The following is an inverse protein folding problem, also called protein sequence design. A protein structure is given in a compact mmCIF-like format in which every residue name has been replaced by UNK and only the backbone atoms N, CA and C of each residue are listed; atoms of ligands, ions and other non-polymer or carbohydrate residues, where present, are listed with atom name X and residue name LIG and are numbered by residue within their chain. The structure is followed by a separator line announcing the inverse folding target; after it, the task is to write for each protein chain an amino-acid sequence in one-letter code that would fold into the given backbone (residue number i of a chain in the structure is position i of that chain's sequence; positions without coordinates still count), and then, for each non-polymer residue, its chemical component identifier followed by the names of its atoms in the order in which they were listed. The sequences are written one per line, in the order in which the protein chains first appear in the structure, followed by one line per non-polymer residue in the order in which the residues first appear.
data_IF_197151426269
#
_entry.id   IF_197151426269
#
_cell.length_a   1.000
_cell.length_b   1.000
_cell.length_c   1.000
_cell.angle_alpha   90.00
_cell.angle_beta   90.00
_cell.angle_gamma   90.00
#
_symmetry.space_group_name_H-M   'P 1'
#
loop_
_entity.id
_entity.type
_entity.pdbx_description
1 polymer ?
#
# COMPACT_ATOMS: atom_id res chain seq x y z
N UNK A 1 -2.99 6.64 -11.93
CA UNK A 1 -4.03 6.83 -11.11
C UNK A 1 -3.36 6.70 -9.68
N UNK A 2 -2.51 5.70 -9.25
CA UNK A 2 -1.84 6.18 -7.82
C UNK A 2 -1.39 7.37 -7.61
N UNK A 3 -0.67 7.81 -8.75
CA UNK A 3 0.28 8.95 -9.01
C UNK A 3 -0.67 10.11 -8.62
N UNK A 4 -1.84 9.65 -9.42
CA UNK A 4 -2.85 11.35 -9.59
C UNK A 4 -3.49 11.46 -8.15
N UNK A 5 -3.73 10.18 -7.65
CA UNK A 5 -4.39 10.32 -6.41
C UNK A 5 -3.30 11.22 -5.38
N UNK A 6 -1.94 10.46 -5.10
CA UNK A 6 -1.13 11.10 -4.55
C UNK A 6 -0.95 12.56 -4.96
N UNK A 7 -0.70 13.23 -6.22
CA UNK A 7 -1.03 14.70 -6.22
C UNK A 7 -2.13 15.67 -6.52
N UNK A 8 -3.14 14.60 -6.31
CA UNK A 8 -4.68 15.56 -6.10
C UNK A 8 -4.79 15.89 -4.12
N UNK A 9 -4.00 14.52 -3.93
CA UNK A 9 -3.71 14.85 -2.15
C UNK A 9 -2.83 15.78 -1.38
N UNK A 10 -2.49 16.47 -2.71
CA UNK A 10 -1.03 17.62 -2.36
C UNK A 10 -0.11 16.71 -2.29
N UNK A 11 0.40 15.50 -2.06
CA UNK A 11 1.91 15.18 -1.92
C UNK A 11 2.54 14.48 -3.47
N UNK A 12 3.80 15.96 -3.33
CA UNK A 12 4.68 16.36 -4.50
C UNK A 12 6.06 15.66 -4.57
N UNK A 13 6.64 14.80 -3.45
CA UNK A 13 7.53 14.03 -3.43
C UNK A 13 7.24 12.63 -3.67
N UNK A 14 7.48 12.21 -4.88
CA UNK A 14 6.65 11.01 -5.08
C UNK A 14 8.25 10.22 -5.50
N UNK A 15 8.30 9.07 -5.08
CA UNK A 15 9.02 7.90 -5.73
C UNK A 15 8.62 6.43 -5.64
N UNK A 16 8.85 6.27 -7.29
CA UNK A 16 8.16 4.84 -7.81
C UNK A 16 9.63 3.73 -7.66
N UNK A 17 9.20 2.76 -7.30
CA UNK A 17 9.90 1.54 -7.26
C UNK A 17 9.35 0.71 -8.34
N UNK A 18 10.71 0.35 -9.33
CA UNK A 18 10.48 -0.58 -10.78
C UNK A 18 11.01 -1.45 -10.88
N UNK A 19 10.70 -2.55 -11.32
CA UNK A 19 11.46 -3.92 -11.51
C UNK A 19 11.42 -4.98 -12.58
N UNK A 20 10.67 -5.67 -13.04
CA UNK A 20 10.57 -6.13 -14.18
C UNK A 20 10.22 -5.03 -15.53
N UNK A 21 10.91 -5.07 -16.14
CA UNK A 21 10.71 -3.56 -17.49
C UNK A 21 10.59 -2.58 -16.59
N UNK A 22 11.65 -2.07 -15.62
CA UNK A 22 11.10 -1.25 -14.97
C UNK A 22 11.76 0.32 -16.17
N UNK A 23 13.06 -0.01 -16.91
CA UNK A 23 13.14 1.25 -17.73
C UNK A 23 12.15 1.46 -18.98
N UNK A 24 11.01 0.70 -19.28
CA UNK A 24 10.19 0.41 -19.95
C UNK A 24 8.70 1.52 -19.38
N UNK A 25 8.48 1.17 -17.91
CA UNK A 25 7.70 2.21 -16.96
C UNK A 25 8.07 3.31 -16.66
N UNK A 26 9.74 3.68 -16.65
CA UNK A 26 10.61 4.70 -15.77
C UNK A 26 10.61 5.51 -17.52
N UNK A 27 10.44 5.77 -18.66
CA UNK A 27 10.48 5.75 -19.59
C UNK A 27 9.02 6.99 -19.98
N UNK A 28 7.81 5.88 -19.95
CA UNK A 28 7.35 6.26 -19.89
C UNK A 28 6.26 7.28 -19.03
N UNK A 29 6.75 7.02 -17.47
CA UNK A 29 6.40 7.59 -16.48
C UNK A 29 6.74 9.11 -16.35
N UNK A 30 8.08 9.37 -16.71
CA UNK A 30 9.01 10.21 -16.49
C UNK A 30 8.31 11.63 -17.50
N UNK A 31 7.60 10.92 -18.89
CA UNK A 31 7.09 11.92 -20.00
C UNK A 31 6.11 12.75 -19.40
N UNK A 32 5.23 12.12 -18.65
CA UNK A 32 4.17 12.85 -18.03
C UNK A 32 4.25 13.38 -16.82
N UNK A 33 4.99 13.15 -15.82
CA UNK A 33 6.18 13.08 -14.87
C UNK A 33 7.30 13.35 -14.17
N UNK A 34 7.80 14.43 -14.82
CA UNK A 34 9.10 14.52 -15.14
C UNK A 34 10.07 14.93 -13.89
N UNK A 35 9.42 15.04 -12.71
CA UNK A 35 10.09 15.27 -11.37
C UNK A 35 9.59 14.07 -10.33
N UNK A 36 9.83 13.07 -11.11
CA UNK A 36 8.98 12.05 -9.69
C UNK A 36 10.75 11.20 -9.99
N UNK A 37 10.68 10.35 -8.61
CA UNK A 37 11.77 9.87 -8.07
C UNK A 37 11.77 8.29 -9.14
N UNK A 38 12.88 7.41 -8.83
CA UNK A 38 12.70 6.02 -9.11
C UNK A 38 13.86 5.75 -8.59
N UNK A 39 13.31 3.83 -7.68
CA UNK A 39 14.30 3.45 -7.48
C UNK A 39 14.11 2.15 -8.38
N UNK A 40 14.91 1.29 -8.41
CA UNK A 40 15.16 -0.41 -9.04
C UNK A 40 15.02 -1.33 -8.34
N UNK A 41 13.96 -2.19 -8.11
CA UNK A 41 14.58 -3.25 -7.20
C UNK A 41 14.65 -4.58 -8.01
N UNK A 42 16.05 -5.06 -7.87
CA UNK A 42 16.43 -6.45 -8.71
C UNK A 42 15.87 -7.45 -8.16
N UNK A 43 15.42 -7.53 -6.89
CA UNK A 43 14.79 -8.62 -6.22
C UNK A 43 13.22 -8.75 -6.68
N UNK A 44 12.82 -8.08 -8.07
CA UNK A 44 11.24 -8.14 -7.98
C UNK A 44 10.73 -9.24 -8.27
N UNK A 45 11.25 -10.65 -8.45
CA UNK A 45 10.76 -11.76 -8.20
C UNK A 45 10.23 -12.45 -6.81
N UNK A 46 10.61 -11.46 -5.44
CA UNK A 46 10.35 -11.76 -3.91
C UNK A 46 9.10 -10.56 -4.12
N UNK A 47 8.83 -10.84 -2.31
CA UNK A 47 7.35 -10.33 -1.89
C UNK A 47 7.40 -8.78 -2.28
N UNK A 48 6.44 -8.36 -1.93
CA UNK A 48 6.58 -6.53 -1.98
C UNK A 48 7.08 -5.68 -1.00
N UNK A 49 7.54 -6.32 0.37
CA UNK A 49 7.90 -5.51 0.80
C UNK A 49 9.62 -5.35 0.38
N UNK A 50 10.25 -6.01 -0.52
CA UNK A 50 11.71 -5.54 -1.01
C UNK A 50 11.79 -4.54 -1.90
N UNK A 51 10.59 -4.10 -2.55
CA UNK A 51 10.23 -2.80 -3.16
C UNK A 51 9.99 -1.33 -2.27
N UNK A 52 9.76 -1.65 -0.50
CA UNK A 52 10.06 -0.86 -0.22
C UNK A 52 11.39 -0.36 0.27
N UNK A 53 11.75 -1.86 0.72
CA UNK A 53 13.21 -1.90 1.34
C UNK A 53 14.09 -0.91 -0.23
N UNK A 54 14.09 -1.31 -1.45
CA UNK A 54 14.23 -0.63 -2.27
C UNK A 54 14.25 1.00 -2.57
N UNK A 55 13.49 1.37 -1.93
CA UNK A 55 13.08 2.78 -1.72
C UNK A 55 13.50 3.56 -0.46
N UNK A 56 14.70 2.65 0.20
CA UNK A 56 15.03 3.55 1.63
C UNK A 56 16.25 4.67 1.34
N UNK A 57 17.10 4.83 -0.15
CA UNK A 57 17.66 6.11 0.18
C UNK A 57 16.59 7.16 -0.83
N UNK A 58 15.30 7.19 -0.44
CA UNK A 58 14.19 8.25 -0.28
C UNK A 58 13.38 8.37 0.77
N UNK A 59 13.40 7.31 1.60
CA UNK A 59 12.98 7.23 2.66
C UNK A 59 13.83 7.95 3.92
N UNK A 60 13.28 8.65 4.77
CA UNK A 60 14.17 9.46 5.60
C UNK A 60 13.60 9.38 6.71
N UNK A 61 13.76 9.94 7.94
CA UNK A 61 13.46 10.18 9.04
C UNK A 61 11.82 10.87 9.06
N UNK A 62 11.35 11.25 8.00
CA UNK A 62 9.86 11.66 8.16
C UNK A 62 9.53 10.50 7.62
N UNK A 63 7.63 10.66 7.80
CA UNK A 63 6.92 9.34 7.74
C UNK A 63 6.37 9.85 5.89
N UNK A 64 6.28 8.51 5.91
CA UNK A 64 6.10 8.56 4.28
C UNK A 64 4.30 7.73 3.82
N UNK A 65 3.94 8.14 2.65
CA UNK A 65 2.77 6.98 2.27
C UNK A 65 3.29 6.10 1.35
N UNK A 66 2.78 4.83 1.78
CA UNK A 66 2.94 4.24 0.75
C UNK A 66 1.40 3.60 0.10
N UNK A 67 1.90 3.33 -1.22
CA UNK A 67 0.90 2.61 -2.35
C UNK A 67 1.01 1.42 -2.83
N UNK A 68 0.24 0.96 -3.21
CA UNK A 68 0.36 -0.55 -4.07
C UNK A 68 0.32 -0.68 -5.70
N UNK A 69 1.56 0.15 -6.40
CA UNK A 69 1.54 0.34 -8.17
C UNK A 69 0.47 -0.19 -8.98
N UNK A 70 -0.31 -1.76 -8.40
CA UNK A 70 -1.65 -2.18 -9.25
C UNK A 70 -2.80 -1.95 -8.37
N UNK A 71 -2.75 -1.01 -7.43
CA UNK A 71 -4.34 -0.62 -6.83
C UNK A 71 -4.53 0.94 -7.49
N UNK A 72 -6.03 1.09 -7.75
CA UNK A 72 -6.93 2.16 -8.02
C UNK A 72 -7.25 3.26 -6.49
N UNK A 73 -7.14 3.87 -6.69
CA UNK A 73 -7.37 4.75 -5.23
C UNK A 73 -7.85 6.14 -5.75
N UNK A 74 -8.73 6.42 -4.75
CA UNK A 74 -9.65 7.66 -4.94
C UNK A 74 -8.28 8.74 -3.96
N UNK A 75 -8.35 10.00 -4.48
CA UNK A 75 -7.63 10.87 -3.59
C UNK A 75 -8.38 11.22 -2.59
N UNK A 76 -9.43 11.04 -1.89
CA UNK A 76 -9.94 11.08 -0.80
C UNK A 76 -9.72 10.26 0.53
N UNK A 77 -9.04 8.65 -0.10
CA UNK A 77 -8.47 7.78 0.70
C UNK A 77 -7.05 8.25 1.37
N UNK A 78 -6.16 9.33 0.41
CA UNK A 78 -4.80 9.62 1.13
C UNK A 78 -5.38 10.86 1.67
N UNK A 79 -6.38 11.76 1.37
CA UNK A 79 -6.75 12.99 2.25
C UNK A 79 -7.41 12.68 3.51
N UNK A 80 -7.86 11.49 3.73
CA UNK A 80 -8.67 10.87 4.80
C UNK A 80 -7.31 10.36 5.78
N UNK A 81 -6.16 10.02 5.20
CA UNK A 81 -5.05 9.19 5.93
C UNK A 81 -4.18 10.56 6.73
N UNK A 82 -4.29 11.31 5.96
CA UNK A 82 -3.13 12.52 6.10
C UNK A 82 -3.75 13.19 7.27
N UNK A 83 -5.05 13.47 7.18
CA UNK A 83 -5.96 14.04 8.13
C UNK A 83 -5.65 13.58 9.60
N UNK A 84 -6.18 12.28 9.79
CA UNK A 84 -5.81 11.40 10.78
C UNK A 84 -4.24 11.08 11.25
N UNK A 85 -3.28 11.40 10.55
CA UNK A 85 -1.90 11.08 10.66
C UNK A 85 -1.10 12.30 11.83
N UNK A 86 -2.26 12.45 13.31
CA UNK A 86 -1.07 12.04 14.53
C UNK A 86 -0.36 10.77 15.25
N UNK A 87 -0.59 9.35 13.98
CA UNK A 87 0.02 8.36 14.16
C UNK A 87 0.88 8.03 12.70
N UNK A 88 2.47 7.68 13.16
CA UNK A 88 3.46 7.82 12.06
C UNK A 88 3.12 6.40 11.15
N UNK A 89 2.40 5.57 12.10
CA UNK A 89 1.62 3.84 11.58
C UNK A 89 0.24 3.83 11.70
N UNK A 90 -0.09 3.38 10.30
CA UNK A 90 -1.79 3.40 9.76
C UNK A 90 -1.88 2.51 8.66
N UNK A 91 -2.84 2.23 8.50
CA UNK A 91 -3.27 1.37 7.35
C UNK A 91 -4.69 1.81 7.00
N UNK A 92 -5.01 2.10 6.01
CA UNK A 92 -6.13 2.75 5.31
C UNK A 92 -6.86 1.33 5.33
N UNK A 93 -7.91 1.01 5.87
CA UNK A 93 -9.02 0.03 5.78
C UNK A 93 -10.48 0.06 5.26
N UNK A 94 -10.98 -0.93 4.79
CA UNK A 94 -12.53 -1.18 4.39
C UNK A 94 -12.83 -2.28 5.50
N UNK A 95 -13.54 -1.66 6.30
CA UNK A 95 -14.58 -2.39 7.11
C UNK A 95 -15.91 -3.26 6.37
N UNK A 96 -16.39 -2.45 4.90
CA UNK A 96 -17.51 -2.61 4.62
C UNK A 96 -17.69 -3.37 2.82
N UNK A 97 -16.42 -3.85 2.92
CA UNK A 97 -15.89 -4.47 1.82
C UNK A 97 -17.11 -5.30 1.44
N UNK A 98 -17.46 -5.20 0.10
CA UNK A 98 -18.65 -6.65 -0.57
C UNK A 98 -18.39 -7.17 -1.80
N UNK A 99 -17.41 -6.88 -2.14
CA UNK A 99 -16.74 -7.43 -3.55
C UNK A 99 -16.38 -8.64 -3.42
N UNK A 100 -16.76 -9.76 -3.66
CA UNK A 100 -16.14 -11.00 -3.43
C UNK A 100 -14.79 -11.34 -3.86
N UNK A 101 -14.76 -10.68 -5.13
CA UNK A 101 -13.02 -11.21 -5.40
C UNK A 101 -11.79 -10.50 -4.48
N UNK A 102 -12.14 -9.16 -3.83
CA UNK A 102 -11.51 -8.27 -3.33
C UNK A 102 -11.30 -9.13 -1.88
N UNK A 103 -12.58 -9.75 -1.31
CA UNK A 103 -12.61 -10.56 0.41
C UNK A 103 -11.24 -12.00 -0.18
N UNK A 104 -12.30 -12.07 -1.09
CA UNK A 104 -11.43 -14.03 -1.90
C UNK A 104 -9.73 -13.67 -1.64
N UNK A 105 -9.53 -12.71 -2.05
CA UNK A 105 -8.07 -12.04 -2.37
C UNK A 105 -7.39 -11.48 -1.36
N UNK A 106 -8.15 -10.47 -0.82
CA UNK A 106 -7.02 -9.24 -0.06
C UNK A 106 -6.95 -9.81 1.17
N UNK A 107 -6.09 -9.28 2.11
CA UNK A 107 -5.33 -9.27 2.80
C UNK A 107 -6.41 -8.76 4.09
N UNK A 108 -6.67 -9.65 5.14
CA UNK A 108 -7.61 -9.68 6.41
C UNK A 108 -7.09 -8.78 7.35
N UNK A 109 -7.49 -7.72 7.92
CA UNK A 109 -6.93 -7.05 9.14
C UNK A 109 -7.67 -7.19 10.21
N UNK A 110 -7.36 -7.75 11.09
CA UNK A 110 -7.99 -7.29 12.85
C UNK A 110 -7.55 -6.26 13.50
N UNK A 111 -8.80 -5.65 14.60
CA UNK A 111 -8.12 -4.56 15.17
C UNK A 111 -8.07 -4.96 16.68
N UNK A 112 -8.21 -4.17 17.53
CA UNK A 112 -8.33 -4.06 19.19
C UNK A 112 -9.58 -2.24 19.10
N UNK A 113 -9.79 -2.77 20.41
CA UNK A 113 -10.78 -1.66 20.61
C UNK A 113 -10.46 -0.50 20.89
N UNK A 114 -8.57 -0.03 20.73
CA UNK A 114 -8.42 0.96 20.11
C UNK A 114 -7.67 1.33 18.89
N UNK A 115 -8.28 0.36 18.16
CA UNK A 115 -7.90 0.49 16.35
C UNK A 115 -6.59 -0.07 16.64
N UNK A 116 -5.77 -0.87 17.10
CA UNK A 116 -4.69 -1.20 16.91
C UNK A 116 -4.47 -2.66 16.29
N UNK A 117 -4.04 -2.62 15.04
CA UNK A 117 -3.76 -4.01 14.26
C UNK A 117 -2.72 -5.13 15.38
N UNK A 118 -3.66 -5.81 15.61
CA UNK A 118 -3.28 -7.37 16.45
C UNK A 118 -2.88 -8.53 15.21
N UNK A 119 -4.09 -8.77 14.22
CA UNK A 119 -3.82 -9.64 13.44
C UNK A 119 -3.47 -9.32 12.14
N UNK A 120 -2.70 -9.24 11.28
CA UNK A 120 -3.39 -8.83 9.65
C UNK A 120 -2.72 -10.26 8.58
N UNK A 121 -3.09 -10.48 7.42
CA UNK A 121 -2.61 -11.62 6.56
C UNK A 121 -3.53 -12.12 5.80
N UNK A 122 -3.71 -12.94 4.28
CA UNK A 122 -4.63 -13.58 4.17
C UNK A 122 -5.56 -14.39 4.75
N UNK A 123 -4.97 -15.56 5.44
CA UNK A 123 -5.81 -16.39 6.15
C UNK A 123 -6.29 -16.59 7.28
N UNK A 124 -6.31 -15.38 8.32
CA UNK A 124 -6.46 -14.86 9.44
C UNK A 124 -8.38 -15.26 9.17
N UNK A 125 -8.72 -15.73 10.18
CA UNK A 125 -10.34 -16.06 11.33
C UNK A 125 -10.67 -14.78 11.48
N UNK A 126 -12.25 -14.82 11.57
CA UNK A 126 -12.45 -13.09 12.41
C UNK A 126 -11.89 -11.66 12.27
N UNK A 127 -11.87 -11.93 10.86
CA UNK A 127 -11.01 -10.33 10.80
C UNK A 127 -11.93 -9.41 10.55
N UNK A 128 -11.86 -8.16 10.73
CA UNK A 128 -13.17 -7.13 10.48
C UNK A 128 -12.76 -6.40 9.21
N UNK A 129 -11.69 -6.00 8.80
CA UNK A 129 -11.35 -5.23 7.68
C UNK A 129 -11.05 -5.91 6.82
N UNK A 130 -10.54 -5.23 5.13
CA UNK A 130 -9.57 -5.57 4.13
C UNK A 130 -8.86 -4.28 4.07
N UNK A 131 -7.54 -5.07 3.97
CA UNK A 131 -5.99 -4.13 3.86
C UNK A 131 -6.17 -3.39 2.24
N UNK A 132 -6.33 -2.32 1.84
CA UNK A 132 -6.88 -1.07 0.64
C UNK A 132 -4.57 -1.04 0.23
N UNK A 133 -3.93 -1.43 0.44
CA UNK A 133 -2.96 -1.07 0.03
C UNK A 133 -2.92 0.16 0.04
N UNK A 134 -2.99 0.89 0.82
CA UNK A 134 -2.91 2.42 1.49
C UNK A 134 -2.24 2.34 2.93
N UNK A 135 -1.20 3.20 3.20
CA UNK A 135 -0.42 3.14 4.29
C UNK A 135 0.33 4.36 4.63
N UNK A 136 0.49 5.18 6.07
CA UNK A 136 1.61 5.66 6.54
C UNK A 136 2.31 4.63 7.19
N UNK A 137 3.59 4.90 7.18
CA UNK A 137 4.95 4.20 7.45
C UNK A 137 6.20 5.10 8.27
N UNK A 138 6.64 5.27 8.82
CA UNK A 138 7.91 5.33 9.32
C UNK A 138 8.93 4.44 8.77
N UNK A 139 10.28 5.19 9.29
CA UNK A 139 12.01 4.64 8.68
C UNK A 139 11.96 3.55 9.50
N UNK A 140 11.44 2.94 10.80
CA UNK A 140 11.56 1.71 11.47
C UNK A 140 11.17 0.49 10.92
N UNK A 141 10.37 0.67 9.67
CA UNK A 141 9.90 -0.43 8.48
C UNK A 141 11.15 -0.68 7.73
N UNK A 142 12.17 -0.20 7.71
CA UNK A 142 13.35 -0.98 7.21
C UNK A 142 13.93 -1.70 7.88
N UNK A 143 14.21 -1.17 8.90
CA UNK A 143 14.70 -2.25 10.31
C UNK A 143 13.87 -3.90 10.10
N UNK A 144 12.99 -3.26 10.07
CA UNK A 144 11.59 -4.93 9.85
C UNK A 144 12.05 -5.16 9.25
N UNK A 145 11.94 -4.93 7.84
CA UNK A 145 12.24 -5.42 6.66
C UNK A 145 13.59 -6.16 6.77
N UNK A 146 14.37 -5.43 6.64
CA UNK A 146 16.14 -6.55 7.15
C UNK A 146 15.76 -7.23 7.80
N UNK A 147 15.51 -7.62 8.98
CA UNK A 147 15.68 -8.36 10.22
C UNK A 147 14.50 -9.49 9.55
N UNK A 148 13.56 -9.55 8.61
CA UNK A 148 13.00 -10.31 8.27
C UNK A 148 13.60 -11.25 7.12
N UNK A 149 14.12 -10.46 6.08
CA UNK A 149 15.14 -10.69 5.10
C UNK A 149 16.15 -12.18 5.55
N UNK A 150 16.66 -11.58 6.82
CA UNK A 150 18.10 -12.16 6.80
C UNK A 150 17.28 -13.91 7.26
N UNK A 151 15.32 -14.11 8.01
CA UNK A 151 15.40 -15.45 8.07
C UNK A 151 14.62 -15.46 6.94
N UNK A 152 13.80 -14.87 5.86
CA UNK A 152 12.78 -15.16 5.17
C UNK A 152 13.44 -15.42 3.78
N UNK A 153 14.94 -14.74 3.43
CA UNK A 153 15.42 -14.36 2.16
C UNK A 153 14.28 -13.15 1.98
N UNK A 154 13.87 -13.35 0.37
CA UNK A 154 13.29 -12.46 -0.37
C UNK A 154 11.46 -13.00 -0.58
N UNK A 155 11.06 -13.51 0.26
CA UNK A 155 10.13 -13.89 0.76
C UNK A 155 9.66 -13.13 1.98
N UNK A 156 9.10 -11.69 1.64
CA UNK A 156 8.51 -10.89 2.95
C UNK A 156 7.82 -9.97 2.53
N UNK A 157 6.64 -10.38 3.11
CA UNK A 157 5.25 -9.35 2.59
C UNK A 157 5.01 -7.95 3.47
N UNK A 158 4.71 -6.98 3.15
CA UNK A 158 4.62 -6.04 3.83
C UNK A 158 3.33 -6.53 4.83
N UNK A 159 2.95 -7.10 4.66
CA UNK A 159 1.71 -7.67 5.49
C UNK A 159 2.56 -8.60 6.83
N UNK A 160 3.40 -9.33 6.89
CA UNK A 160 3.86 -9.93 7.56
C UNK A 160 4.90 -9.01 8.25
N UNK A 161 5.50 -8.12 7.60
CA UNK A 161 6.32 -6.51 8.41
C UNK A 161 5.49 -6.06 9.50
N UNK A 162 4.07 -5.45 9.06
CA UNK A 162 2.96 -5.18 9.94
C UNK A 162 3.29 -6.12 10.75
N UNK A 163 2.58 -7.13 10.95
CA UNK A 163 2.50 -8.38 11.96
C UNK A 163 3.57 -8.53 12.94
N UNK A 164 4.74 -8.59 12.19
CA UNK A 164 6.34 -9.03 13.37
C UNK A 164 6.22 -7.33 13.96
N UNK A 165 6.09 -6.40 13.41
CA UNK A 165 5.86 -4.92 14.02
C UNK A 165 5.00 -4.90 15.40
N UNK A 166 3.57 -5.24 15.11
CA UNK A 166 2.54 -5.61 15.95
C UNK A 166 2.74 -6.51 16.88
N UNK A 167 3.61 -7.49 17.02
CA UNK A 167 4.06 -8.77 17.55
C UNK A 167 4.98 -8.45 18.59
N UNK A 168 6.11 -7.11 18.26
CA UNK A 168 6.95 -6.54 18.95
C UNK A 168 6.34 -5.27 19.85
N UNK A 169 4.88 -4.97 19.70
CA UNK A 169 4.07 -3.56 20.61
C UNK A 169 4.38 -2.50 19.28
N UNK A 170 5.03 -2.81 18.36
CA UNK A 170 4.77 -0.99 17.62
C UNK A 170 3.81 -1.41 16.34
N UNK A 171 2.38 -1.10 16.77
CA UNK A 171 1.28 -1.59 16.42
C UNK A 171 0.76 -0.36 15.27
N UNK A 172 0.58 -1.07 14.16
CA UNK A 172 -0.47 0.07 13.33
C UNK A 172 -1.70 0.63 13.46
N UNK A 173 -2.51 1.52 13.55
CA UNK A 173 -3.81 2.46 13.48
C UNK A 173 -4.63 1.87 12.30
N UNK A 174 -5.33 1.28 12.48
CA UNK A 174 -6.52 1.20 11.21
C UNK A 174 -7.40 2.89 10.99
N UNK A 175 -7.34 2.91 9.51
CA UNK A 175 -8.11 4.28 9.37
C UNK A 175 -9.22 4.15 8.47
N UNK A 176 -10.29 3.72 8.60
CA UNK A 176 -11.30 3.03 8.10
C UNK A 176 -11.78 3.90 6.90
N UNK A 177 -11.62 3.75 5.83
CA UNK A 177 -12.06 4.43 4.08
C UNK A 177 -13.34 3.86 3.87
N UNK A 178 -14.22 2.83 4.63
CA UNK A 178 -15.10 2.46 3.95
C UNK A 178 -16.12 3.66 3.10
N UNK A 179 -16.59 3.43 2.11
CA UNK A 179 -17.16 3.29 1.06
C UNK A 179 -16.80 4.71 0.31
N UNK A 180 -15.16 4.66 -0.02
CA UNK A 180 -14.41 5.42 -0.63
C UNK A 180 -14.04 4.43 -1.95
N UNK A 181 -13.82 4.68 -2.52
CA UNK A 181 -13.38 3.57 -4.06
C UNK A 181 -11.85 3.30 -4.12
N UNK A 182 -11.28 1.94 -3.96
CA UNK A 182 -10.19 1.15 -4.59
C UNK A 182 -10.39 0.30 -5.19
N UNK A 183 -9.39 -0.46 -5.95
CA UNK A 183 -9.54 -1.60 -6.59
C UNK A 183 -7.92 -2.05 -6.94
N UNK A 184 -7.85 -3.71 -6.32
CA UNK A 184 -6.59 -3.98 -6.85
C UNK A 184 -7.22 -4.52 -8.33
N UNK A 185 -5.59 -4.21 -9.56
CA UNK A 185 -5.95 -4.61 -10.90
C UNK A 185 -4.71 -5.79 -11.02
N UNK A 186 -4.99 -7.11 -10.87
CA UNK A 186 -4.26 -8.19 -11.26
C UNK A 186 -4.26 -8.88 -12.64
N UNK A 187 -5.54 -8.41 -13.08
CA UNK A 187 -5.73 -9.29 -14.51
C UNK A 187 -6.53 -8.55 -15.48
N UNK A 188 -6.63 -8.94 -16.41
CA UNK A 188 -7.46 -8.16 -17.83
C UNK A 188 -8.89 -7.94 -17.39
N UNK A 189 -9.19 -8.72 -16.22
CA UNK A 189 -10.74 -8.78 -16.02
C UNK A 189 -11.20 -7.87 -14.99
N UNK A 190 -10.27 -7.60 -14.11
CA UNK A 190 -10.26 -6.20 -13.25
C UNK A 190 -10.04 -5.09 -13.72
N UNK A 191 -9.36 -5.03 -14.91
CA UNK A 191 -8.77 -3.68 -15.58
C UNK A 191 -10.03 -3.17 -16.06
N UNK A 192 -10.39 -4.28 -17.09
CA UNK A 192 -12.26 -4.69 -17.41
C UNK A 192 -13.13 -3.89 -17.07
N UNK A 193 -13.29 -4.33 -15.69
CA UNK A 193 -14.15 -3.59 -14.76
C UNK A 193 -13.76 -2.71 -14.47
N UNK A 194 -12.71 -2.41 -13.67
CA UNK A 194 -12.69 -0.69 -13.24
C UNK A 194 -12.60 0.04 -14.28
N UNK A 195 -12.49 -0.16 -15.43
CA UNK A 195 -12.33 0.51 -16.88
C UNK A 195 -13.86 1.07 -16.91
N UNK A 196 -14.76 0.72 -16.63
CA UNK A 196 -16.58 0.36 -16.77
C UNK A 196 -16.88 1.68 -15.29
N UNK A 197 -16.21 1.60 -14.42
CA UNK A 197 -16.50 1.87 -13.19
C UNK A 197 -15.79 3.48 -13.46
N UNK A 198 -14.65 3.30 -13.49
CA UNK A 198 -14.06 5.16 -14.13
C UNK A 198 -15.05 5.70 -15.34
N UNK A 199 -15.34 4.97 -16.53
CA UNK A 199 -16.49 5.87 -17.32
C UNK A 199 -17.32 6.14 -16.69
N UNK A 200 -18.60 5.21 -15.97
CA UNK A 200 -19.94 5.71 -15.20
C UNK A 200 -19.71 6.85 -14.49
N UNK A 201 -18.34 7.35 -13.20
CA UNK A 201 -18.03 8.25 -12.49
C UNK A 201 -17.84 9.84 -13.49
N UNK A 202 -17.34 9.27 -14.85
CA UNK A 202 -17.09 10.86 -15.06
C UNK A 202 -18.06 10.69 -16.40
N UNK A 203 -19.36 10.35 -15.76
CA UNK A 203 -20.27 10.88 -16.84
C UNK A 203 -21.50 11.25 -16.03
#
# INVERSE_FOLDING_TARGET
YPIEALVEAGISDISIVVGYRGKVIREYIEKIYPKINFSYNDDYDGDNALSVFAASSFIDNEPFVLTMGDHLISPSIITTLLSKSVINRTLCVDSEASNTAQISDGTKVMADSEGRIIRIGKNIKNWQSIDTGVFMMDAEVLDNISQLMVSKGKKVAISEVVQHMADNGRHFQICDVSGQFWADVDTEEDHNSVSTILKARNS
#
